data_IF_131893525437
#
_entry.id   IF_131893525437
#
_cell.length_a   1.000
_cell.length_b   1.000
_cell.length_c   1.000
_cell.angle_alpha   90.00
_cell.angle_beta   90.00
_cell.angle_gamma   90.00
#
_symmetry.space_group_name_H-M   'P 1'
#
loop_
_entity.id
_entity.type
_entity.pdbx_description
1 polymer ?
#
# COMPACT_ATOMS: atom_id res chain seq x y z
N UNK A 1 7.53 31.09 8.29
CA UNK A 1 7.97 31.44 6.79
C UNK A 1 6.65 32.36 6.62
N UNK A 2 7.39 33.11 6.67
CA UNK A 2 6.11 34.49 5.81
C UNK A 2 6.39 34.17 4.24
N UNK A 3 5.81 33.42 3.41
CA UNK A 3 5.54 34.17 2.26
C UNK A 3 4.14 34.02 1.41
N UNK A 4 4.01 34.74 0.73
CA UNK A 4 2.47 35.08 0.40
C UNK A 4 2.33 33.77 -0.82
N UNK A 5 3.06 32.59 -0.60
CA UNK A 5 2.97 31.63 -2.26
C UNK A 5 2.03 30.84 -1.42
N UNK A 6 1.38 29.78 -2.03
CA UNK A 6 0.36 28.73 -1.64
C UNK A 6 1.18 27.64 -2.16
N UNK A 7 1.80 26.60 -0.82
CA UNK A 7 2.10 25.32 -0.60
C UNK A 7 1.25 24.35 -0.42
N UNK A 8 1.46 23.13 -0.93
CA UNK A 8 1.53 21.75 -1.04
C UNK A 8 2.12 21.23 0.07
N UNK A 9 1.31 20.37 0.91
CA UNK A 9 2.09 19.38 1.92
C UNK A 9 1.65 18.30 1.95
N UNK A 10 2.02 16.84 1.41
CA UNK A 10 2.06 15.58 0.68
C UNK A 10 2.82 14.49 1.72
N UNK A 11 2.09 13.87 2.70
CA UNK A 11 2.60 12.70 3.90
C UNK A 11 2.53 11.62 2.67
N UNK A 12 3.39 11.04 2.57
CA UNK A 12 4.10 9.70 1.99
C UNK A 12 4.04 8.78 2.81
N UNK A 13 2.78 8.49 3.54
CA UNK A 13 2.45 7.24 4.84
C UNK A 13 1.49 6.49 3.97
N UNK A 14 1.52 5.42 5.06
CA UNK A 14 0.33 3.91 4.82
C UNK A 14 -0.86 4.45 6.13
N UNK A 15 -1.00 5.61 6.40
CA UNK A 15 -2.33 5.91 7.54
C UNK A 15 -3.37 6.67 6.34
N UNK A 16 -4.15 5.86 6.69
CA UNK A 16 -5.60 6.94 6.08
C UNK A 16 -5.66 8.63 6.53
N UNK A 17 -5.66 9.13 5.21
CA UNK A 17 -5.97 10.17 4.83
C UNK A 17 -4.71 10.91 6.02
N UNK A 18 -3.34 10.96 5.95
CA UNK A 18 -1.77 11.45 6.44
C UNK A 18 -2.19 12.42 6.29
N UNK A 19 -2.00 13.59 5.54
CA UNK A 19 -1.89 14.74 5.18
C UNK A 19 -3.27 15.70 6.13
N UNK A 20 -4.54 15.45 5.70
CA UNK A 20 -5.63 15.38 5.83
C UNK A 20 -5.76 15.72 7.56
N UNK A 21 -5.54 14.14 7.77
CA UNK A 21 -6.08 13.87 9.40
C UNK A 21 -5.64 15.05 10.70
N UNK A 22 -4.37 15.24 9.99
CA UNK A 22 -3.43 16.05 10.96
C UNK A 22 -4.26 17.34 11.35
N UNK A 23 -5.21 17.92 10.39
CA UNK A 23 -5.38 19.40 9.88
C UNK A 23 -6.23 19.68 10.73
N UNK A 24 -6.89 18.69 12.14
CA UNK A 24 -7.87 19.53 12.60
C UNK A 24 -7.86 20.42 13.38
N UNK A 25 -6.88 21.33 13.51
CA UNK A 25 -6.26 22.10 14.82
C UNK A 25 -6.02 23.59 14.44
N UNK A 26 -5.28 23.43 12.79
CA UNK A 26 -4.83 24.62 12.71
C UNK A 26 -4.60 24.97 10.42
N UNK A 27 -6.18 25.15 10.66
CA UNK A 27 -5.94 26.36 9.17
C UNK A 27 -4.48 26.78 8.74
N UNK A 28 -3.55 26.61 8.45
CA UNK A 28 -2.59 27.69 8.20
C UNK A 28 -3.24 28.11 6.73
N UNK A 29 -2.91 29.54 6.23
CA UNK A 29 -3.04 30.06 5.41
C UNK A 29 -2.11 30.10 4.20
N UNK A 30 -2.85 29.90 2.97
CA UNK A 30 -1.79 29.41 1.99
C UNK A 30 -1.14 28.07 1.76
N UNK A 31 -1.48 26.88 2.91
CA UNK A 31 -1.22 25.45 2.76
C UNK A 31 -2.20 24.86 1.88
N UNK A 32 -2.11 24.01 0.73
CA UNK A 32 -2.91 22.96 1.15
C UNK A 32 -2.52 21.55 1.17
N UNK A 33 -3.33 20.77 1.69
CA UNK A 33 -3.31 19.21 2.35
C UNK A 33 -3.68 18.32 1.40
N UNK A 34 -2.60 17.40 0.54
CA UNK A 34 -3.11 16.43 -0.05
C UNK A 34 -2.92 15.24 0.45
N UNK A 35 -3.91 14.27 0.24
CA UNK A 35 -3.67 12.57 0.92
C UNK A 35 -3.30 11.93 -0.49
N UNK A 36 -2.47 11.07 -0.13
CA UNK A 36 -1.60 10.15 -0.88
C UNK A 36 -1.63 8.87 -0.71
N UNK A 37 -1.76 7.89 -2.03
CA UNK A 37 -1.58 6.42 -1.48
C UNK A 37 -0.02 6.33 -2.26
N UNK A 38 0.62 5.62 -1.59
CA UNK A 38 2.33 5.29 -1.79
C UNK A 38 1.91 3.75 -1.66
N UNK A 39 2.47 2.96 -3.09
CA UNK A 39 2.67 2.07 -3.61
C UNK A 39 4.01 1.77 -3.98
N UNK A 40 4.95 1.22 -2.74
CA UNK A 40 6.23 1.10 -2.81
C UNK A 40 6.92 -0.28 -1.81
N UNK A 41 7.15 -1.12 -2.00
CA UNK A 41 7.68 -1.96 -1.04
C UNK A 41 9.38 -1.90 -1.05
N UNK A 42 9.85 -1.37 0.32
CA UNK A 42 10.90 -1.26 0.57
C UNK A 42 11.42 -2.56 1.21
N UNK A 43 12.90 -3.44 1.02
CA UNK A 43 12.89 -4.11 1.70
C UNK A 43 13.74 -4.32 2.90
N UNK A 44 14.70 -4.62 4.14
CA UNK A 44 15.12 -4.28 5.12
C UNK A 44 16.03 -3.51 4.70
N UNK A 45 16.69 -2.51 5.04
CA UNK A 45 17.82 -1.79 5.21
C UNK A 45 18.88 -2.16 5.80
N UNK A 46 20.06 -1.61 5.47
CA UNK A 46 21.61 -1.68 6.06
C UNK A 46 21.36 -0.09 6.53
N UNK A 47 21.48 -0.42 7.83
CA UNK A 47 21.17 1.32 9.16
C UNK A 47 22.14 1.74 8.97
N UNK A 48 23.26 1.48 8.46
CA UNK A 48 25.07 1.79 8.06
C UNK A 48 25.17 2.73 6.64
N UNK A 49 23.80 2.32 5.58
CA UNK A 49 24.16 2.88 4.35
C UNK A 49 22.89 4.32 4.58
N UNK A 50 23.27 5.16 3.89
CA UNK A 50 22.42 5.98 3.42
C UNK A 50 21.61 5.70 2.11
N UNK A 51 22.09 4.61 1.25
CA UNK A 51 21.89 3.96 0.11
C UNK A 51 20.33 3.36 0.36
N UNK A 52 19.53 3.79 -0.11
CA UNK A 52 18.11 3.27 0.03
C UNK A 52 17.91 1.65 -1.37
N UNK A 53 17.38 0.93 -0.77
CA UNK A 53 17.52 -0.45 -2.04
C UNK A 53 15.81 -0.21 -2.09
N UNK A 54 15.36 -0.45 -3.10
CA UNK A 54 13.86 -0.43 -3.19
C UNK A 54 13.67 -1.23 -4.80
N UNK A 55 11.79 -2.24 -4.75
CA UNK A 55 11.53 -2.68 -5.62
C UNK A 55 11.73 -1.79 -7.32
N UNK A 56 11.59 -1.95 -8.20
CA UNK A 56 11.68 -1.47 -9.56
C UNK A 56 10.07 -0.66 -9.57
N UNK A 57 8.98 -1.26 -9.59
CA UNK A 57 7.86 -0.71 -9.32
C UNK A 57 7.49 0.37 -7.88
N UNK A 58 6.84 1.51 -8.45
CA UNK A 58 5.96 2.34 -7.39
C UNK A 58 5.30 3.40 -8.09
N UNK A 59 4.16 3.80 -7.65
CA UNK A 59 3.28 4.37 -7.88
C UNK A 59 2.63 5.39 -6.77
N UNK A 60 2.43 6.58 -6.92
CA UNK A 60 1.68 7.75 -6.47
C UNK A 60 0.60 8.09 -6.50
N UNK A 61 -0.28 7.86 -6.04
CA UNK A 61 -1.87 8.40 -6.57
C UNK A 61 -1.68 9.22 -5.57
N UNK A 62 -2.26 10.97 -5.67
CA UNK A 62 -2.99 11.91 -5.15
C UNK A 62 -4.11 11.79 -5.19
N UNK A 63 -5.21 12.49 -4.56
CA UNK A 63 -6.21 12.71 -4.19
C UNK A 63 -6.76 13.52 -5.68
N UNK A 64 -7.78 13.03 -6.26
CA UNK A 64 -8.33 13.82 -7.86
C UNK A 64 -9.20 15.10 -7.45
N UNK A 65 -9.70 15.12 -6.02
CA UNK A 65 -10.45 16.23 -5.23
C UNK A 65 -9.72 17.59 -4.72
N UNK A 66 -8.59 17.44 -5.17
CA UNK A 66 -7.54 18.25 -4.83
C UNK A 66 -7.44 19.71 -5.67
N UNK A 67 -7.42 20.62 -4.89
CA UNK A 67 -7.91 21.88 -5.69
C UNK A 67 -6.45 22.14 -6.35
N UNK A 68 -5.38 21.57 -5.92
CA UNK A 68 -3.81 21.76 -6.35
C UNK A 68 -3.25 20.50 -6.43
N UNK A 69 -2.59 20.66 -8.04
CA UNK A 69 -2.50 19.37 -8.54
C UNK A 69 -0.73 19.75 -8.74
N UNK A 70 -0.03 19.93 -8.10
CA UNK A 70 1.47 20.06 -7.52
C UNK A 70 2.81 19.23 -7.93
N UNK A 71 2.32 18.30 -8.30
CA UNK A 71 3.15 17.11 -9.16
C UNK A 71 2.49 16.97 -10.68
N UNK A 72 3.15 16.40 -11.67
CA UNK A 72 2.89 16.58 -12.68
C UNK A 72 2.52 15.11 -12.69
N UNK A 73 1.25 14.48 -13.92
CA UNK A 73 1.47 13.24 -14.08
C UNK A 73 2.67 12.69 -14.86
N UNK A 74 2.76 11.12 -14.72
CA UNK A 74 3.38 10.25 -15.11
C UNK A 74 3.68 9.52 -14.85
N UNK A 75 4.21 8.33 -15.34
CA UNK A 75 4.14 6.85 -15.13
C UNK A 75 4.05 6.42 -13.82
N UNK A 76 4.50 7.30 -12.81
CA UNK A 76 4.57 6.75 -11.36
C UNK A 76 3.89 7.84 -10.66
N UNK A 77 2.96 8.95 -11.13
CA UNK A 77 2.55 9.99 -10.51
C UNK A 77 0.83 9.99 -11.08
N UNK A 78 -0.37 9.59 -10.55
CA UNK A 78 -1.45 10.15 -11.27
C UNK A 78 -2.30 10.59 -9.92
N UNK A 79 -3.55 11.33 -10.39
CA UNK A 79 -4.21 11.56 -9.31
C UNK A 79 -6.04 10.95 -9.98
N UNK A 80 -6.65 10.28 -8.82
CA UNK A 80 -7.69 9.32 -9.09
C UNK A 80 -8.38 9.35 -7.53
N UNK A 81 -9.40 9.07 -7.27
CA UNK A 81 -10.39 8.68 -6.02
C UNK A 81 -9.44 8.01 -5.03
N UNK A 82 -8.89 9.16 -4.14
CA UNK A 82 -8.15 8.93 -2.85
C UNK A 82 -8.86 7.68 -2.11
N UNK A 83 -10.20 7.39 -1.75
CA UNK A 83 -10.77 6.10 -1.34
C UNK A 83 -10.62 4.92 -1.50
N UNK A 84 -10.95 4.83 -3.04
CA UNK A 84 -11.29 3.91 -3.94
C UNK A 84 -9.68 3.35 -3.89
N UNK A 85 -8.29 4.08 -4.31
CA UNK A 85 -6.95 3.97 -4.63
C UNK A 85 -6.60 3.19 -3.34
N UNK A 86 -7.15 3.87 -1.68
CA UNK A 86 -6.09 3.50 -0.44
C UNK A 86 -7.14 2.17 -0.03
N UNK A 87 -8.49 1.86 -0.47
CA UNK A 87 -8.88 0.63 0.45
C UNK A 87 -8.65 -0.54 -0.97
N UNK A 88 -8.49 -0.53 -1.62
CA UNK A 88 -7.88 -1.35 -3.01
C UNK A 88 -6.28 -1.68 -2.83
N UNK A 89 -5.36 -0.98 -2.34
CA UNK A 89 -3.88 -1.01 -2.13
C UNK A 89 -4.16 -2.22 -0.61
N UNK A 90 -5.25 -0.92 0.21
CA UNK A 90 -4.95 -1.88 2.01
C UNK A 90 -5.19 -3.11 2.02
N UNK A 91 -6.21 -3.58 0.79
CA UNK A 91 -7.04 -5.08 0.97
C UNK A 91 -6.76 -5.81 0.01
N UNK A 92 -6.40 -5.71 -1.36
CA UNK A 92 -5.46 -6.31 -2.21
C UNK A 92 -3.90 -6.74 -1.83
N UNK A 93 -3.25 -5.87 -1.61
CA UNK A 93 -1.69 -5.66 -1.06
C UNK A 93 -1.46 -6.34 0.34
N UNK A 94 -1.49 -4.98 1.19
CA UNK A 94 -1.44 -5.47 1.91
C UNK A 94 -2.17 -6.05 2.97
N UNK A 95 -3.34 -6.42 3.01
CA UNK A 95 -4.45 -7.60 3.32
C UNK A 95 -3.87 -9.65 2.94
N UNK A 96 -3.37 -9.61 1.38
CA UNK A 96 -2.97 -10.53 1.07
C UNK A 96 -1.25 -10.86 1.34
N UNK A 97 -0.74 -9.72 1.42
CA UNK A 97 0.42 -9.56 2.68
C UNK A 97 0.69 -10.29 4.00
N UNK A 98 -0.59 -9.53 4.49
CA UNK A 98 -0.50 -10.26 6.07
C UNK A 98 -1.28 -11.43 5.93
N UNK A 99 -1.71 -12.13 4.79
CA UNK A 99 -2.85 -13.57 4.77
C UNK A 99 -1.19 -14.25 4.65
N UNK A 100 -0.31 -14.02 3.83
CA UNK A 100 0.98 -14.64 3.61
C UNK A 100 1.34 -15.03 4.25
N UNK A 101 2.16 -14.31 5.29
CA UNK A 101 2.65 -14.05 6.57
C UNK A 101 2.30 -14.94 7.67
N UNK A 102 1.12 -15.05 7.82
CA UNK A 102 0.28 -16.02 8.91
C UNK A 102 0.35 -17.32 8.20
N UNK A 103 0.48 -17.60 6.84
CA UNK A 103 0.40 -19.01 6.03
C UNK A 103 1.56 -19.50 6.13
N UNK A 104 2.86 -18.55 6.04
CA UNK A 104 4.17 -18.65 5.99
C UNK A 104 4.62 -19.35 7.44
N UNK A 105 3.64 -18.71 8.21
CA UNK A 105 4.30 -18.78 10.31
C UNK A 105 4.03 -20.54 10.29
N UNK A 106 2.82 -20.22 9.82
CA UNK A 106 1.79 -21.81 10.09
C UNK A 106 2.49 -22.98 9.43
N UNK A 107 3.32 -22.67 8.61
CA UNK A 107 4.07 -23.87 7.90
C UNK A 107 5.70 -23.83 7.98
N UNK A 108 6.05 -22.47 8.36
CA UNK A 108 7.43 -22.59 9.20
C UNK A 108 8.28 -22.37 8.22
N UNK A 109 7.76 -21.35 6.86
CA UNK A 109 8.12 -20.58 6.07
C UNK A 109 9.16 -19.59 6.12
N UNK A 110 10.03 -18.99 6.22
CA UNK A 110 10.65 -17.68 6.70
C UNK A 110 10.51 -16.38 5.54
N UNK A 111 10.46 -16.62 4.45
CA UNK A 111 10.11 -15.47 3.56
C UNK A 111 8.60 -15.49 2.65
N UNK A 112 8.09 -14.03 1.95
CA UNK A 112 6.63 -14.22 1.41
C UNK A 112 7.42 -14.85 0.15
N UNK A 113 8.70 -14.76 -0.66
CA UNK A 113 8.52 -15.00 -1.95
C UNK A 113 8.64 -17.02 -1.72
N UNK A 114 9.17 -17.37 -0.68
CA UNK A 114 9.24 -19.05 -0.51
C UNK A 114 7.54 -19.69 -0.27
N UNK A 115 6.72 -18.85 0.48
CA UNK A 115 5.35 -19.38 0.25
C UNK A 115 4.90 -19.55 -1.04
N UNK A 116 5.00 -18.10 -1.51
CA UNK A 116 4.71 -18.55 -3.28
C UNK A 116 5.31 -19.32 -4.27
N UNK A 117 6.30 -19.71 -3.79
CA UNK A 117 7.16 -21.09 -4.60
C UNK A 117 6.91 -22.27 -4.00
N UNK A 118 5.77 -22.83 -3.17
CA UNK A 118 5.10 -23.58 -2.61
C UNK A 118 3.80 -24.00 -3.59
N UNK A 119 3.84 -24.58 -3.94
CA UNK A 119 2.26 -25.04 -5.01
C UNK A 119 0.66 -24.71 -3.74
N UNK A 120 0.84 -25.01 -2.74
CA UNK A 120 -0.36 -24.99 -1.80
C UNK A 120 0.16 -23.22 -1.47
N UNK A 121 1.25 -22.83 -0.94
CA UNK A 121 1.12 -21.28 -0.47
C UNK A 121 0.48 -20.68 -2.23
N UNK A 122 0.86 -21.09 -3.03
CA UNK A 122 0.54 -20.13 -4.41
C UNK A 122 -0.90 -20.44 -4.50
N UNK A 123 -1.68 -21.56 -3.98
CA UNK A 123 -2.73 -21.69 -4.60
C UNK A 123 -3.80 -20.73 -3.61
N UNK A 124 -3.21 -21.17 -1.91
CA UNK A 124 -3.62 -20.04 -1.30
C UNK A 124 -3.17 -18.70 -1.34
N UNK A 125 -2.74 -18.02 -1.88
CA UNK A 125 -2.32 -16.57 -2.57
C UNK A 125 -3.15 -16.42 -3.59
N UNK A 126 -3.49 -17.23 -4.59
CA UNK A 126 -4.44 -16.63 -5.68
C UNK A 126 -5.87 -16.47 -5.10
N UNK A 127 -6.18 -17.73 -4.80
CA UNK A 127 -7.76 -17.68 -3.73
C UNK A 127 -7.62 -16.83 -2.81
N UNK A 128 -6.74 -16.32 -2.26
CA UNK A 128 -7.07 -15.41 -1.32
C UNK A 128 -7.04 -14.17 -1.87
N UNK A 129 -6.13 -13.62 -3.00
CA UNK A 129 -6.77 -12.06 -3.86
C UNK A 129 -7.96 -12.29 -4.47
N UNK A 130 -8.12 -13.22 -5.00
CA UNK A 130 -9.73 -13.40 -5.82
C UNK A 130 -10.30 -13.31 -4.89
N UNK A 131 -10.45 -13.78 -3.51
CA UNK A 131 -11.76 -12.84 -2.48
C UNK A 131 -11.65 -11.90 -2.21
N UNK A 132 -10.79 -11.04 -1.53
CA UNK A 132 -10.33 -9.67 -1.44
C UNK A 132 -10.67 -8.76 -2.92
N UNK A 133 -10.33 -9.31 -3.94
CA UNK A 133 -10.74 -8.13 -4.95
C UNK A 133 -12.11 -8.18 -4.82
N UNK A 134 -13.25 -9.64 -5.06
CA UNK A 134 -14.42 -9.63 -4.88
C UNK A 134 -14.96 -8.75 -3.94
N UNK A 135 -14.48 -9.04 -2.47
CA UNK A 135 -14.67 -8.09 -1.21
C UNK A 135 -14.80 -6.32 -1.71
N UNK A 136 -13.59 -5.97 -2.66
CA UNK A 136 -12.97 -4.60 -2.38
C UNK A 136 -14.41 -4.42 -3.67
N UNK A 137 -14.47 -4.88 -4.51
CA UNK A 137 -15.39 -4.56 -5.68
C UNK A 137 -16.83 -4.45 -4.70
N UNK A 138 -17.57 -5.23 -3.95
CA UNK A 138 -18.82 -5.06 -3.23
C UNK A 138 -18.40 -3.69 -2.51
N UNK A 139 -17.52 -3.67 -1.51
CA UNK A 139 -17.40 -2.56 -0.75
C UNK A 139 -17.31 -0.88 -1.28
N UNK A 140 -16.53 -0.75 -2.15
CA UNK A 140 -16.59 0.12 -3.22
C UNK A 140 -17.19 0.46 -4.06
N UNK A 141 -18.45 -0.26 -4.33
CA UNK A 141 -19.56 -0.29 -5.00
C UNK A 141 -19.08 -0.54 -6.98
N UNK A 142 -18.05 -1.25 -7.14
CA UNK A 142 -17.68 -0.95 -8.35
C UNK A 142 -17.46 -2.31 -8.96
N UNK A 143 -16.98 -2.17 -10.19
CA UNK A 143 -16.89 -3.78 -10.60
C UNK A 143 -15.72 -3.30 -11.66
N UNK A 144 -14.07 -3.33 -11.06
CA UNK A 144 -13.62 -3.19 -11.79
C UNK A 144 -12.79 -4.32 -11.95
N UNK A 145 -12.37 -4.56 -13.43
CA UNK A 145 -11.37 -5.98 -13.40
C UNK A 145 -10.20 -5.22 -12.65
N UNK A 146 -9.83 -6.63 -11.59
CA UNK A 146 -8.69 -6.25 -10.68
C UNK A 146 -7.62 -7.51 -10.93
N UNK A 147 -7.95 -8.23 -12.26
CA UNK A 147 -6.76 -9.38 -12.53
C UNK A 147 -5.31 -8.83 -12.63
N UNK A 148 -5.13 -7.99 -13.32
CA UNK A 148 -3.53 -7.10 -14.22
C UNK A 148 -3.06 -6.50 -12.51
N UNK A 149 -3.96 -6.09 -11.93
CA UNK A 149 -3.82 -5.90 -10.51
C UNK A 149 -3.71 -6.62 -9.38
N UNK A 150 -3.85 -7.70 -9.53
CA UNK A 150 -3.65 -9.07 -8.71
C UNK A 150 -2.68 -9.49 -8.96
N UNK A 151 -2.33 -9.58 -10.15
CA UNK A 151 -0.85 -10.63 -11.00
C UNK A 151 -0.02 -10.09 -10.82
N UNK A 152 0.07 -8.40 -10.87
CA UNK A 152 1.40 -7.94 -10.29
C UNK A 152 1.77 -7.65 -8.91
N UNK A 153 0.42 -8.15 -8.13
CA UNK A 153 1.17 -8.33 -6.44
C UNK A 153 1.45 -9.65 -6.17
N UNK A 154 0.94 -10.56 -6.79
CA UNK A 154 1.61 -11.51 -7.05
C UNK A 154 3.19 -11.93 -7.42
N UNK A 155 3.55 -11.08 -8.15
CA UNK A 155 4.95 -11.37 -9.31
C UNK A 155 5.97 -10.46 -8.28
N UNK A 156 5.27 -9.43 -7.99
CA UNK A 156 6.49 -8.42 -6.81
C UNK A 156 6.43 -9.34 -5.50
N UNK A 157 5.35 -10.01 -4.86
CA UNK A 157 5.81 -10.66 -3.38
C UNK A 157 6.57 -12.07 -4.04
N UNK A 158 6.93 -12.76 -5.56
CA UNK A 158 7.73 -13.97 -6.12
C UNK A 158 8.86 -13.45 -5.70
N UNK A 159 9.15 -11.84 -5.61
CA UNK A 159 10.95 -11.49 -5.83
C UNK A 159 11.74 -11.82 -4.75
N UNK A 160 12.38 -13.05 -4.75
CA UNK A 160 13.52 -13.35 -3.63
C UNK A 160 14.34 -12.35 -2.94
N UNK A 161 14.47 -10.93 -4.08
CA UNK A 161 15.96 -9.98 -3.25
C UNK A 161 14.97 -8.91 -2.68
N UNK A 162 13.39 -9.42 -2.67
CA UNK A 162 13.03 -8.29 -1.05
C UNK A 162 13.18 -8.72 0.09
N UNK A 163 13.26 -10.06 0.17
CA UNK A 163 13.67 -10.94 1.49
C UNK A 163 12.76 -10.86 2.81
N UNK A 164 11.58 -10.58 1.78
CA UNK A 164 10.26 -10.04 2.84
C UNK A 164 10.42 -10.92 4.57
N UNK A 165 10.42 -11.16 5.74
CA UNK A 165 10.51 -11.52 6.86
C UNK A 165 8.98 -11.64 7.24
N UNK A 166 8.33 -12.99 7.00
CA UNK A 166 7.05 -13.45 7.57
C UNK A 166 7.04 -13.25 9.51
N UNK A 167 7.43 -12.74 10.20
CA UNK A 167 7.70 -12.18 11.46
C UNK A 167 6.88 -10.90 11.17
N UNK A 168 8.13 -9.80 10.08
CA UNK A 168 8.10 -9.09 10.18
C UNK A 168 6.84 -8.36 9.58
N UNK A 169 6.24 -8.97 8.79
CA UNK A 169 5.18 -8.43 8.34
C UNK A 169 4.07 -9.20 9.58
N UNK A 170 3.70 -10.28 10.07
CA UNK A 170 2.49 -10.92 10.81
C UNK A 170 2.59 -10.10 11.96
N UNK A 171 4.17 -8.92 12.43
CA UNK A 171 4.00 -8.38 13.87
C UNK A 171 2.51 -7.19 13.76
N UNK A 172 2.42 -6.86 15.41
CA UNK A 172 1.20 -6.58 16.00
C UNK A 172 -0.07 -6.45 15.40
N UNK A 173 -0.90 -7.80 15.43
CA UNK A 173 -2.08 -8.23 15.05
C UNK A 173 -2.90 -7.74 15.60
N UNK A 174 -3.07 -7.23 16.35
CA UNK A 174 -4.61 -6.50 17.45
C UNK A 174 -4.52 -5.16 16.02
N UNK A 175 -3.45 -4.34 15.96
CA UNK A 175 -3.99 -2.86 15.28
C UNK A 175 -4.11 -3.48 13.65
N UNK A 176 -3.71 -4.61 13.00
CA UNK A 176 -3.64 -4.97 12.22
C UNK A 176 -4.85 -5.67 11.70
N UNK A 177 -6.04 -6.59 12.65
CA UNK A 177 -7.04 -6.65 12.54
C UNK A 177 -7.99 -5.91 13.06
N UNK A 178 -7.16 -4.72 13.54
CA UNK A 178 -9.12 -3.85 14.05
C UNK A 178 -9.50 -3.41 12.58
N UNK A 179 -11.14 -2.68 13.10
CA UNK A 179 -11.80 -1.88 12.00
C UNK A 179 -10.69 -0.88 11.43
N UNK A 180 -11.45 -0.80 9.89
CA UNK A 180 -10.68 -0.25 9.04
C UNK A 180 -9.13 -0.23 8.85
N UNK A 181 -8.80 -1.24 9.27
CA UNK A 181 -7.50 -1.36 8.28
C UNK A 181 -7.51 -2.69 7.63
N UNK A 182 -7.13 -3.60 7.56
CA UNK A 182 -6.77 -4.60 6.50
C UNK A 182 -7.57 -5.79 5.68
N UNK A 183 -8.75 -5.84 6.76
CA UNK A 183 -10.35 -6.35 6.60
C UNK A 183 -10.85 -6.09 7.23
#
# INVERSE_FOLDING_TARGET
IKTNKSKSFIAFENMYRASTSSSKEKTVKHLTLIDAVVDKIVPPQDTQSLDVTVEEYGSIILDEESELKPLKESLVVSYKNYENEFYKKLWLLNGLHLKLAYFGLSNEIKFIHEVLESELGRKFAEDSISTLAKAYNIYSNTNENLNEFSQNILNRFSLPELQDDVNRVARNPEIKFSLNERF
#
